data_IF_092081690239
#
_entry.id   IF_092081690239
#
_cell.length_a   1.000
_cell.length_b   1.000
_cell.length_c   1.000
_cell.angle_alpha   90.00
_cell.angle_beta   90.00
_cell.angle_gamma   90.00
#
_symmetry.space_group_name_H-M   'P 1'
#
loop_
_entity.id
_entity.type
_entity.pdbx_description
1 polymer ?
#
# COMPACT_ATOMS: atom_id res chain seq x y z
N UNK A 1 11.90 -29.49 5.65
CA UNK A 1 10.91 -29.94 4.39
C UNK A 1 10.54 -28.28 3.61
N UNK A 2 10.54 -28.50 2.26
CA UNK A 2 10.14 -27.23 1.26
C UNK A 2 8.54 -27.32 1.37
N UNK A 3 7.99 -26.31 1.76
CA UNK A 3 6.32 -26.19 1.36
C UNK A 3 6.10 -25.17 0.19
N UNK A 4 5.39 -25.50 -0.94
CA UNK A 4 5.26 -24.55 -1.85
C UNK A 4 4.10 -23.34 -1.68
N UNK A 5 3.91 -22.36 -1.41
CA UNK A 5 2.98 -21.29 -0.75
C UNK A 5 2.12 -20.61 -2.78
N UNK A 6 0.85 -20.99 -2.46
CA UNK A 6 0.81 -19.99 -3.70
C UNK A 6 0.21 -18.54 -3.15
N UNK A 7 0.80 -17.37 -3.82
CA UNK A 7 0.23 -15.89 -3.34
C UNK A 7 -0.22 -15.25 -4.03
N UNK A 8 -1.10 -14.47 -3.99
CA UNK A 8 -2.06 -13.54 -5.01
C UNK A 8 -1.98 -11.91 -4.09
N UNK A 9 -1.53 -11.11 -5.30
CA UNK A 9 -1.98 -9.39 -5.30
C UNK A 9 -2.89 -9.34 -6.31
N UNK A 10 -4.27 -9.41 -5.24
CA UNK A 10 -5.49 -9.08 -5.92
C UNK A 10 -5.60 -7.63 -5.51
N UNK A 11 -5.17 -6.41 -6.51
CA UNK A 11 -6.31 -4.93 -6.48
C UNK A 11 -7.14 -5.30 -7.20
N UNK A 12 -7.91 -3.70 -7.68
CA UNK A 12 -8.86 -3.50 -8.42
C UNK A 12 -8.72 -4.04 -10.22
N UNK A 13 -7.83 -3.56 -10.18
CA UNK A 13 -7.50 -3.83 -11.64
C UNK A 13 -6.39 -5.42 -12.66
N UNK A 14 -5.80 -5.68 -11.28
CA UNK A 14 -4.73 -6.86 -12.35
C UNK A 14 -4.76 -7.52 -11.04
N UNK A 15 -4.75 -8.55 -10.83
CA UNK A 15 -4.25 -9.96 -10.09
C UNK A 15 -2.72 -10.14 -10.81
N UNK A 16 -1.48 -10.10 -9.64
CA UNK A 16 -0.54 -10.68 -9.94
C UNK A 16 -0.04 -12.14 -9.17
N UNK A 17 0.51 -12.56 -9.08
CA UNK A 17 0.55 -14.15 -8.50
C UNK A 17 2.00 -14.71 -8.52
N UNK A 18 2.16 -15.18 -7.26
CA UNK A 18 3.64 -16.08 -7.44
C UNK A 18 3.08 -17.32 -6.68
N UNK A 19 4.54 -18.73 -7.35
CA UNK A 19 4.82 -19.38 -5.95
C UNK A 19 5.86 -19.45 -5.22
N UNK A 20 5.76 -19.17 -4.55
CA UNK A 20 6.84 -19.37 -3.26
C UNK A 20 7.27 -20.32 -2.54
N UNK A 21 8.62 -21.17 -2.64
CA UNK A 21 9.09 -21.54 -1.66
C UNK A 21 9.45 -21.72 -0.74
N UNK A 22 9.23 -22.13 0.49
CA UNK A 22 9.41 -21.67 1.76
C UNK A 22 9.94 -22.85 2.38
N UNK A 23 11.95 -23.05 2.93
CA UNK A 23 12.48 -24.05 3.77
C UNK A 23 11.91 -23.76 5.31
N UNK A 24 11.26 -24.68 5.58
CA UNK A 24 10.83 -24.54 7.12
C UNK A 24 12.46 -24.69 7.94
N UNK A 25 13.55 -24.77 7.21
CA UNK A 25 14.63 -25.75 8.37
C UNK A 25 15.41 -23.81 8.23
N UNK A 26 15.52 -23.02 6.73
CA UNK A 26 16.12 -21.59 7.10
C UNK A 26 15.60 -20.72 7.38
N UNK A 27 14.41 -20.90 7.53
CA UNK A 27 13.07 -20.30 7.60
C UNK A 27 13.10 -18.70 6.21
N UNK A 28 13.63 -19.00 5.46
CA UNK A 28 13.70 -18.89 3.72
C UNK A 28 12.68 -18.81 2.96
N UNK A 29 12.46 -18.04 2.46
CA UNK A 29 11.40 -17.92 1.70
C UNK A 29 11.96 -17.39 0.14
N UNK A 30 11.67 -18.12 -1.38
CA UNK A 30 12.39 -17.60 -2.65
C UNK A 30 11.05 -17.72 -3.54
N UNK A 31 10.62 -16.53 -3.86
CA UNK A 31 9.71 -16.48 -5.15
C UNK A 31 10.47 -17.32 -6.78
N UNK A 32 9.55 -18.29 -6.65
CA UNK A 32 10.13 -19.32 -8.08
C UNK A 32 9.76 -18.75 -9.27
N UNK A 33 8.68 -18.49 -9.15
CA UNK A 33 7.71 -18.06 -10.07
C UNK A 33 6.56 -17.04 -9.88
N UNK A 34 6.63 -16.20 -11.19
CA UNK A 34 5.48 -14.82 -10.61
C UNK A 34 4.70 -14.61 -11.99
N UNK A 35 3.29 -14.62 -12.34
CA UNK A 35 2.98 -13.50 -13.63
C UNK A 35 2.11 -12.54 -13.15
N UNK A 36 1.30 -11.94 -13.99
CA UNK A 36 0.68 -10.79 -14.04
C UNK A 36 -1.16 -10.97 -14.91
N UNK A 37 -1.73 -11.10 -14.89
CA UNK A 37 -3.23 -11.11 -15.50
C UNK A 37 -4.19 -9.77 -14.63
N UNK A 38 -5.14 -8.97 -16.15
CA UNK A 38 -5.58 -8.13 -16.14
C UNK A 38 -7.09 -8.98 -15.84
N UNK A 39 -7.88 -8.05 -14.52
CA UNK A 39 -8.73 -8.75 -14.16
C UNK A 39 -9.75 -8.85 -15.06
N UNK A 40 -9.75 -7.90 -16.04
CA UNK A 40 -10.93 -7.23 -17.00
C UNK A 40 -10.88 -8.20 -18.26
N UNK A 41 -9.82 -8.53 -18.46
CA UNK A 41 -9.63 -9.83 -19.49
C UNK A 41 -10.17 -11.13 -19.19
N UNK A 42 -10.74 -11.41 -18.26
CA UNK A 42 -11.27 -12.56 -17.93
C UNK A 42 -12.70 -12.14 -17.46
N UNK A 43 -13.48 -13.34 -17.49
CA UNK A 43 -15.01 -13.16 -17.72
C UNK A 43 -15.90 -13.30 -16.04
N UNK A 44 -14.51 -14.57 -15.45
CA UNK A 44 -15.51 -15.37 -13.94
C UNK A 44 -13.95 -15.18 -13.37
N UNK A 45 -14.29 -15.52 -12.07
CA UNK A 45 -13.24 -15.99 -10.80
C UNK A 45 -12.51 -17.21 -11.52
N UNK A 46 -13.51 -18.40 -12.13
CA UNK A 46 -12.73 -19.48 -12.22
C UNK A 46 -11.82 -18.84 -13.54
N UNK A 47 -12.55 -18.45 -14.77
CA UNK A 47 -11.29 -17.99 -15.98
C UNK A 47 -10.13 -17.41 -15.58
N UNK A 48 -9.90 -16.40 -14.35
CA UNK A 48 -9.01 -15.98 -13.74
C UNK A 48 -8.15 -16.57 -12.93
N UNK A 49 -8.34 -17.73 -12.45
CA UNK A 49 -7.45 -18.52 -11.84
C UNK A 49 -7.00 -19.65 -12.64
N UNK A 50 -7.82 -20.06 -13.42
CA UNK A 50 -7.13 -20.77 -14.95
C UNK A 50 -5.67 -20.15 -15.41
N UNK A 51 -6.17 -18.64 -15.85
CA UNK A 51 -4.97 -17.97 -16.40
C UNK A 51 -3.58 -17.56 -15.58
N UNK A 52 -4.29 -17.74 -14.25
CA UNK A 52 -2.81 -17.45 -12.94
C UNK A 52 -2.55 -18.86 -12.94
N UNK A 53 -3.31 -20.33 -12.85
CA UNK A 53 -2.55 -21.08 -13.28
C UNK A 53 -1.53 -21.54 -14.41
N UNK A 54 -2.00 -21.20 -15.28
CA UNK A 54 -1.02 -21.16 -16.70
C UNK A 54 -0.20 -20.45 -16.70
N UNK A 55 -0.30 -19.48 -15.88
CA UNK A 55 1.02 -18.58 -15.78
C UNK A 55 2.04 -19.14 -15.16
N UNK A 56 1.50 -20.01 -14.00
CA UNK A 56 2.59 -20.18 -12.97
C UNK A 56 2.60 -21.55 -13.25
N UNK A 57 2.31 -21.88 -14.20
CA UNK A 57 2.46 -23.47 -14.93
C UNK A 57 2.53 -24.50 -13.76
N UNK A 58 1.33 -24.49 -12.80
CA UNK A 58 0.48 -25.03 -11.62
C UNK A 58 -0.56 -24.66 -11.16
N UNK A 59 -0.90 -25.71 -10.93
CA UNK A 59 -2.57 -25.67 -10.72
C UNK A 59 -2.66 -25.11 -9.03
N UNK A 60 -3.64 -24.77 -8.20
CA UNK A 60 -3.69 -24.05 -7.14
C UNK A 60 -3.92 -25.73 -6.14
N UNK A 61 -4.55 -26.18 -6.71
CA UNK A 61 -4.68 -27.58 -5.61
C UNK A 61 -3.32 -28.39 -5.48
N UNK A 62 -2.52 -27.86 -6.17
CA UNK A 62 -0.87 -28.46 -5.99
C UNK A 62 -0.04 -27.81 -4.84
N UNK A 63 -0.20 -26.91 -4.56
CA UNK A 63 0.26 -25.90 -3.22
C UNK A 63 -0.03 -26.34 -2.15
N UNK A 64 0.97 -26.08 -1.13
CA UNK A 64 0.36 -26.63 0.41
C UNK A 64 -0.66 -25.65 1.09
N UNK A 65 -0.21 -24.61 0.35
CA UNK A 65 -1.10 -23.07 1.09
C UNK A 65 -1.63 -22.08 -0.25
N UNK A 66 -2.50 -21.13 0.26
CA UNK A 66 -2.84 -20.15 -0.64
C UNK A 66 -3.29 -18.58 0.39
N UNK A 67 -1.95 -17.60 0.20
CA UNK A 67 -2.72 -16.43 0.99
C UNK A 67 -3.20 -15.85 -0.22
N UNK A 68 -4.13 -15.03 -0.55
CA UNK A 68 -4.95 -14.16 -1.42
C UNK A 68 -5.22 -12.47 -0.24
N UNK A 69 -3.68 -11.49 -0.74
CA UNK A 69 -3.96 -10.07 -0.48
C UNK A 69 -4.82 -10.01 -1.29
N UNK A 70 -6.24 -9.51 -0.70
CA UNK A 70 -7.01 -8.65 -1.88
C UNK A 70 -7.16 -7.29 -1.76
N UNK A 71 -7.84 -6.44 -2.25
CA UNK A 71 -8.42 -5.18 -2.33
C UNK A 71 -9.67 -5.19 -1.53
N UNK A 72 -10.61 -4.83 -0.70
CA UNK A 72 -11.64 -5.04 -0.39
C UNK A 72 -11.95 -6.09 1.37
N UNK A 73 -12.93 -6.35 1.55
CA UNK A 73 -13.82 -7.28 2.81
C UNK A 73 -14.17 -8.41 2.12
N UNK A 74 -13.48 -9.29 2.76
CA UNK A 74 -13.65 -10.50 2.40
C UNK A 74 -14.83 -11.59 3.76
N UNK A 75 -15.51 -11.40 3.49
CA UNK A 75 -16.88 -12.26 4.45
C UNK A 75 -16.95 -13.79 4.71
N UNK A 76 -15.41 -14.30 4.37
CA UNK A 76 -15.81 -15.46 4.38
C UNK A 76 -16.47 -17.08 3.67
N UNK A 77 -17.15 -15.88 2.28
CA UNK A 77 -17.62 -16.46 1.02
C UNK A 77 -17.17 -15.71 -0.06
N UNK A 78 -17.47 -14.29 -0.12
CA UNK A 78 -17.06 -13.43 -1.52
C UNK A 78 -16.12 -12.36 -0.46
N UNK A 79 -15.31 -12.01 -1.81
CA UNK A 79 -14.89 -10.62 -1.70
C UNK A 79 -15.68 -9.31 -2.46
N UNK A 80 -15.68 -8.32 -1.15
CA UNK A 80 -16.60 -7.52 -1.70
C UNK A 80 -15.33 -6.09 -2.11
N UNK A 81 -15.77 -5.09 -2.97
CA UNK A 81 -15.09 -3.71 -3.07
C UNK A 81 -16.15 -2.84 -3.37
N UNK A 82 -15.69 -1.88 -2.41
CA UNK A 82 -17.15 -1.14 -2.53
C UNK A 82 -16.89 -0.13 -4.40
N UNK A 83 -15.99 -0.09 -5.18
CA UNK A 83 -16.21 0.15 -6.05
C UNK A 83 -16.75 -0.99 -7.68
N UNK A 84 -16.86 -2.25 -6.90
CA UNK A 84 -17.03 -3.62 -7.45
C UNK A 84 -15.86 -4.66 -8.15
N UNK A 85 -15.52 -5.73 -7.95
CA UNK A 85 -14.99 -6.46 -8.90
C UNK A 85 -15.67 -6.81 -10.62
N UNK A 86 -15.40 -6.92 -11.60
CA UNK A 86 -15.82 -6.74 -13.12
C UNK A 86 -16.83 -8.25 -13.12
N UNK A 87 -16.74 -9.71 -11.84
CA UNK A 87 -17.25 -10.35 -11.64
C UNK A 87 -17.33 -10.91 -10.14
N UNK A 88 -18.25 -11.61 -9.86
CA UNK A 88 -18.86 -11.96 -8.38
C UNK A 88 -17.14 -13.24 -7.80
N UNK A 89 -16.83 -12.76 -6.45
CA UNK A 89 -14.97 -13.35 -6.53
C UNK A 89 -15.71 -14.17 -5.00
N UNK A 90 -16.39 -15.52 -5.41
CA UNK A 90 -16.97 -16.53 -4.89
C UNK A 90 -16.01 -17.17 -4.47
N UNK A 91 -14.73 -16.90 -3.51
CA UNK A 91 -13.66 -17.80 -3.71
C UNK A 91 -13.93 -19.22 -2.64
N UNK A 92 -14.86 -19.24 -1.75
CA UNK A 92 -14.82 -20.67 -0.79
C UNK A 92 -15.68 -21.49 -1.89
N UNK A 93 -16.56 -21.13 -2.35
CA UNK A 93 -17.28 -21.91 -3.79
C UNK A 93 -15.88 -22.51 -4.81
N UNK A 94 -15.01 -21.52 -5.38
CA UNK A 94 -14.16 -21.76 -6.32
C UNK A 94 -13.43 -22.60 -5.78
N UNK A 95 -12.98 -22.38 -4.43
CA UNK A 95 -11.87 -23.48 -3.22
C UNK A 95 -12.44 -24.76 -3.00
N UNK A 96 -13.52 -24.90 -2.67
CA UNK A 96 -14.31 -26.02 -2.61
C UNK A 96 -14.16 -26.82 -4.08
N UNK A 97 -14.65 -26.29 -5.12
CA UNK A 97 -14.97 -27.03 -6.37
C UNK A 97 -13.60 -27.15 -7.25
N UNK A 98 -12.47 -26.77 -6.61
CA UNK A 98 -11.26 -27.46 -7.35
C UNK A 98 -10.59 -27.72 -6.34
N UNK A 99 -10.80 -27.87 -5.16
CA UNK A 99 -9.93 -28.78 -4.03
C UNK A 99 -8.71 -28.02 -3.93
N UNK A 100 -8.94 -26.78 -3.36
CA UNK A 100 -8.21 -25.96 -3.16
C UNK A 100 -7.43 -26.58 -1.32
N UNK A 101 -5.80 -26.58 -1.61
CA UNK A 101 -5.44 -26.53 0.28
C UNK A 101 -5.94 -25.87 1.11
N UNK A 102 -5.85 -25.48 2.18
CA UNK A 102 -5.98 -24.30 3.01
C UNK A 102 -5.55 -23.06 2.30
N UNK A 103 -6.55 -22.39 2.91
CA UNK A 103 -6.77 -20.59 2.33
C UNK A 103 -6.95 -19.79 2.94
N UNK A 104 -6.18 -17.92 2.84
CA UNK A 104 -6.80 -17.07 3.26
C UNK A 104 -6.80 -16.21 2.44
N UNK A 105 -8.25 -15.41 2.18
CA UNK A 105 -8.00 -14.20 1.72
C UNK A 105 -7.90 -13.04 2.98
N UNK A 106 -7.01 -12.23 2.78
CA UNK A 106 -6.20 -10.87 3.86
C UNK A 106 -6.28 -9.52 2.64
N UNK A 107 -6.28 -8.93 3.63
CA UNK A 107 -6.27 -7.32 3.38
C UNK A 107 -4.78 -6.97 2.92
N UNK A 108 -4.71 -6.53 1.46
CA UNK A 108 -3.84 -6.34 0.15
C UNK A 108 -2.71 -5.46 0.96
N UNK A 109 -2.32 -4.75 1.72
CA UNK A 109 -1.11 -4.90 2.68
C UNK A 109 -0.90 -5.51 4.02
N UNK A 110 -1.74 -6.28 4.27
CA UNK A 110 -1.26 -7.51 5.07
C UNK A 110 0.19 -8.06 4.84
N UNK A 111 0.05 -8.67 3.75
CA UNK A 111 1.42 -9.15 2.83
C UNK A 111 2.20 -7.87 3.09
N UNK A 112 2.21 -7.26 3.17
CA UNK A 112 3.07 -6.14 2.56
C UNK A 112 3.81 -5.55 4.05
N UNK A 113 3.15 -5.73 5.25
CA UNK A 113 3.82 -5.20 6.43
C UNK A 113 4.47 -6.65 7.09
N UNK A 114 3.36 -7.84 6.57
CA UNK A 114 4.53 -9.19 6.89
C UNK A 114 5.46 -9.37 6.40
N UNK A 115 6.10 -8.97 4.81
CA UNK A 115 7.06 -9.09 3.93
C UNK A 115 8.64 -8.22 4.87
N UNK A 116 8.00 -6.97 6.03
CA UNK A 116 8.89 -6.80 6.38
C UNK A 116 9.43 -7.59 7.47
N UNK A 117 9.05 -8.19 8.28
CA UNK A 117 9.11 -9.57 8.86
C UNK A 117 10.03 -10.23 8.41
N UNK A 118 10.82 -10.19 7.19
CA UNK A 118 10.94 -11.57 6.28
C UNK A 118 12.59 -10.88 6.10
N UNK A 119 13.95 -11.83 6.09
CA UNK A 119 15.08 -11.30 5.36
C UNK A 119 15.37 -10.52 4.14
N UNK A 120 14.04 -11.02 2.94
CA UNK A 120 13.93 -10.16 1.49
C UNK A 120 13.82 -8.44 1.85
N UNK A 121 13.01 -8.05 3.02
CA UNK A 121 13.09 -6.53 3.83
C UNK A 121 14.35 -6.57 3.63
N UNK A 122 15.15 -7.19 4.12
CA UNK A 122 17.02 -6.29 4.43
C UNK A 122 17.62 -5.85 3.42
N UNK A 123 17.51 -6.68 2.11
CA UNK A 123 18.31 -6.53 0.54
C UNK A 123 18.03 -5.03 0.52
N UNK A 124 19.24 -4.90 0.36
CA UNK A 124 19.31 -3.27 -0.23
C UNK A 124 18.36 -2.85 -1.05
N UNK A 125 18.54 -3.74 -2.51
CA UNK A 125 17.83 -3.27 -3.74
C UNK A 125 16.24 -3.18 -3.10
N UNK A 126 15.80 -3.66 -2.16
CA UNK A 126 14.04 -3.84 -1.52
C UNK A 126 13.73 -2.80 -0.68
N UNK A 127 14.86 -1.92 -0.67
CA UNK A 127 14.32 -0.51 0.71
C UNK A 127 15.42 0.36 0.08
N UNK A 128 14.44 1.68 0.19
CA UNK A 128 15.24 3.19 -0.04
C UNK A 128 15.07 3.61 1.14
N UNK A 129 15.62 3.70 2.12
CA UNK A 129 15.72 4.58 3.52
C UNK A 129 15.75 5.94 3.28
N UNK A 130 15.02 6.62 3.81
CA UNK A 130 14.53 8.08 3.57
C UNK A 130 15.27 8.61 5.05
N UNK A 131 15.55 7.71 5.97
CA UNK A 131 16.13 8.49 7.40
C UNK A 131 17.18 7.55 7.70
N UNK A 132 18.25 7.96 8.46
CA UNK A 132 19.65 7.04 9.29
C UNK A 132 19.01 6.28 10.45
N UNK A 133 17.49 6.22 10.56
CA UNK A 133 17.44 5.60 12.04
C UNK A 133 17.10 3.65 11.90
N UNK A 134 17.90 3.07 12.39
CA UNK A 134 17.75 1.77 12.98
C UNK A 134 16.10 1.24 12.97
N UNK A 135 16.11 0.10 12.66
CA UNK A 135 14.64 -0.89 12.59
C UNK A 135 14.95 -1.17 14.28
N UNK A 136 14.11 -0.78 14.83
CA UNK A 136 13.52 -1.88 16.18
C UNK A 136 13.29 -3.05 15.58
N UNK A 137 13.58 -4.59 15.60
CA UNK A 137 13.24 -5.64 14.73
C UNK A 137 11.78 -5.95 15.57
N UNK A 138 11.14 -5.52 16.73
CA UNK A 138 10.01 -6.30 17.22
C UNK A 138 9.54 -5.08 17.40
N UNK A 139 9.92 -3.97 16.91
CA UNK A 139 8.58 -2.52 17.15
C UNK A 139 7.74 -2.91 16.23
N UNK A 140 6.75 -1.91 16.29
CA UNK A 140 5.52 -1.95 15.84
C UNK A 140 6.05 -1.08 14.36
N UNK A 141 5.43 -1.85 13.23
CA UNK A 141 5.61 -1.74 11.87
C UNK A 141 4.22 -1.33 11.12
N UNK A 142 4.74 0.38 10.19
CA UNK A 142 3.52 -0.02 9.26
C UNK A 142 3.95 -0.22 7.63
N UNK A 143 2.94 -0.70 6.77
CA UNK A 143 3.45 -0.61 5.42
C UNK A 143 2.47 0.46 5.23
N UNK A 144 2.47 1.44 4.61
CA UNK A 144 1.58 2.53 4.06
C UNK A 144 1.34 3.09 2.61
N UNK A 145 0.94 2.69 1.53
CA UNK A 145 1.13 2.92 0.01
C UNK A 145 -0.34 3.83 -0.25
N UNK A 146 0.18 4.59 -1.39
CA UNK A 146 0.09 5.51 -2.27
C UNK A 146 -0.67 5.07 -3.45
N UNK A 147 -1.54 5.08 -4.17
CA UNK A 147 -1.96 4.60 -5.22
C UNK A 147 -3.14 4.87 -6.49
N UNK A 148 -3.62 3.92 -6.73
CA UNK A 148 -5.05 4.57 -7.13
C UNK A 148 -6.45 4.64 -5.59
N UNK A 149 -5.86 4.15 -4.14
CA UNK A 149 -6.49 4.40 -2.96
C UNK A 149 -4.89 4.46 -1.95
N UNK A 150 -5.59 4.86 -0.87
CA UNK A 150 -3.96 4.86 0.14
C UNK A 150 -4.75 3.39 1.00
N UNK A 151 -3.80 2.54 1.30
CA UNK A 151 -3.89 1.67 2.19
C UNK A 151 -2.80 1.80 3.54
N UNK A 152 -3.29 1.65 4.41
CA UNK A 152 -2.41 1.06 5.99
C UNK A 152 -2.63 -0.23 6.31
N UNK A 153 -1.31 -0.71 6.51
CA UNK A 153 -1.57 -1.48 7.43
C UNK A 153 -0.65 -1.70 8.27
N UNK A 154 -0.77 -2.21 9.96
CA UNK A 154 0.24 -1.99 10.84
C UNK A 154 0.76 -3.68 11.29
N UNK A 155 1.70 -3.77 11.91
CA UNK A 155 1.81 -5.13 12.70
C UNK A 155 3.22 -5.26 14.03
N UNK A 156 2.60 -6.07 14.25
CA UNK A 156 4.57 -6.57 15.46
C UNK A 156 4.60 -8.15 15.17
N UNK A 157 6.24 -8.25 15.18
CA UNK A 157 6.43 -9.27 15.66
C UNK A 157 6.99 -9.54 16.99
N UNK A 158 6.41 -10.90 17.54
CA UNK A 158 6.74 -11.77 18.66
C UNK A 158 8.60 -12.20 18.38
N UNK A 159 8.41 -12.27 19.45
CA UNK A 159 10.25 -13.44 20.27
C UNK A 159 10.32 -14.37 18.98
N UNK A 160 8.78 -15.49 19.33
CA UNK A 160 8.71 -16.63 18.94
C UNK A 160 8.30 -17.00 17.55
N UNK A 161 8.63 -15.57 17.19
CA UNK A 161 8.31 -15.63 15.11
C UNK A 161 6.90 -15.35 14.73
N UNK A 162 6.07 -15.30 16.08
CA UNK A 162 4.79 -15.12 15.58
C UNK A 162 4.34 -13.60 15.57
N UNK A 163 2.97 -13.04 14.66
CA UNK A 163 2.88 -11.64 14.26
C UNK A 163 1.88 -11.66 14.79
N UNK A 164 1.53 -10.44 15.68
CA UNK A 164 -0.01 -9.29 15.10
C UNK A 164 -0.13 -8.01 13.78
N UNK A 165 -1.18 -7.98 13.47
CA UNK A 165 -1.98 -7.46 12.39
C UNK A 165 -3.20 -6.45 12.67
N UNK A 166 -2.72 -5.77 12.50
CA UNK A 166 -3.87 -4.51 12.65
C UNK A 166 -4.94 -4.61 11.93
N UNK A 167 -6.18 -3.98 12.16
CA UNK A 167 -7.27 -3.57 10.96
C UNK A 167 -7.37 -2.10 11.30
N UNK A 168 -7.44 -1.66 10.31
CA UNK A 168 -7.34 -0.02 10.00
C UNK A 168 -8.34 -0.39 8.45
N UNK A 169 -8.74 1.24 7.89
CA UNK A 169 -9.03 1.83 6.66
C UNK A 169 -8.55 3.40 6.92
N UNK A 170 -7.47 3.58 7.06
CA UNK A 170 -6.38 4.96 7.22
C UNK A 170 -6.64 5.88 6.27
N UNK A 171 -6.59 5.41 5.18
CA UNK A 171 -6.61 6.03 3.63
C UNK A 171 -8.09 7.13 3.68
N UNK A 172 -9.36 6.60 4.45
CA UNK A 172 -10.62 7.24 4.59
C UNK A 172 -10.47 8.95 5.93
N UNK A 173 -8.98 8.43 6.65
CA UNK A 173 -9.15 9.54 8.16
C UNK A 173 -9.02 11.30 7.09
N UNK A 174 -9.70 12.15 7.20
CA UNK A 174 -9.85 13.38 7.18
C UNK A 174 -8.06 14.20 7.11
N UNK A 175 -8.67 14.83 6.27
CA UNK A 175 -7.10 15.69 5.99
C UNK A 175 -7.40 16.91 7.27
N UNK A 176 -7.03 16.81 8.22
CA UNK A 176 -7.05 17.96 9.44
C UNK A 176 -5.89 18.66 9.34
N UNK A 177 -5.86 20.14 9.61
CA UNK A 177 -4.88 20.93 9.69
C UNK A 177 -4.29 20.83 10.96
N UNK A 178 -2.79 20.46 10.78
CA UNK A 178 -1.86 20.26 11.66
C UNK A 178 -1.74 21.52 12.82
N UNK A 179 -1.58 21.27 13.91
CA UNK A 179 -1.66 22.48 15.06
C UNK A 179 -0.70 23.69 14.93
N UNK A 180 0.67 23.14 14.09
CA UNK A 180 2.08 24.23 13.87
C UNK A 180 2.28 24.10 12.02
N UNK A 181 1.20 24.05 11.25
CA UNK A 181 1.00 24.62 10.15
C UNK A 181 1.10 25.96 9.86
N UNK A 182 2.14 26.36 9.17
CA UNK A 182 2.50 27.76 8.94
C UNK A 182 0.95 28.70 8.54
N UNK A 183 0.97 30.00 8.63
CA UNK A 183 -0.08 30.79 7.97
C UNK A 183 -0.17 30.86 6.64
N UNK A 184 0.72 30.32 5.30
CA UNK A 184 0.60 30.64 4.45
C UNK A 184 0.51 29.12 3.91
N UNK A 185 0.36 28.26 5.19
CA UNK A 185 0.19 26.83 4.60
C UNK A 185 -1.40 26.51 5.11
N UNK A 186 -1.80 26.99 5.85
CA UNK A 186 -3.42 27.32 5.98
C UNK A 186 -4.39 28.07 5.28
N UNK A 187 -4.10 29.12 4.97
CA UNK A 187 -4.54 29.48 3.81
C UNK A 187 -4.61 29.42 2.60
N UNK A 188 -3.16 28.15 2.33
CA UNK A 188 -2.90 27.29 0.91
C UNK A 188 -4.50 26.17 0.95
N UNK A 189 -4.25 26.14 2.26
CA UNK A 189 -5.53 24.44 2.47
C UNK A 189 -6.97 24.79 2.26
N UNK A 190 -7.39 26.30 2.59
CA UNK A 190 -8.45 26.82 2.51
C UNK A 190 -8.74 26.96 1.19
N UNK A 191 -7.87 27.92 0.16
CA UNK A 191 -8.17 27.57 -0.76
C UNK A 191 -8.27 26.76 -1.84
N UNK A 192 -7.47 25.55 -1.57
CA UNK A 192 -7.55 24.22 -2.17
C UNK A 192 -8.98 23.73 -1.99
N UNK A 193 -9.25 23.75 -0.47
CA UNK A 193 -10.66 22.96 -0.32
C UNK A 193 -11.72 23.11 -1.04
N UNK A 194 -11.61 24.80 -1.28
CA UNK A 194 -13.11 25.77 -1.86
C UNK A 194 -12.76 25.39 -2.96
N UNK A 195 -11.66 25.37 -3.63
CA UNK A 195 -10.92 25.11 -5.31
C UNK A 195 -12.03 23.57 -5.24
N UNK A 196 -11.47 22.71 -4.58
CA UNK A 196 -12.07 20.83 -4.95
C UNK A 196 -13.79 21.29 -4.37
N UNK A 197 -14.44 21.74 -4.36
CA UNK A 197 -15.86 22.56 -4.02
C UNK A 197 -16.38 22.96 -5.15
N UNK A 198 -15.45 24.06 -5.77
CA UNK A 198 -15.86 24.44 -6.98
C UNK A 198 -15.80 24.06 -7.95
N UNK A 199 -14.66 23.22 -7.90
CA UNK A 199 -14.56 22.00 -9.54
C UNK A 199 -15.69 20.50 -9.17
N UNK A 200 -16.89 20.64 -7.99
CA UNK A 200 -17.42 19.48 -7.51
C UNK A 200 -16.43 18.13 -7.66
N UNK A 201 -15.82 18.33 -7.09
CA UNK A 201 -14.47 17.37 -7.09
C UNK A 201 -14.59 16.35 -5.14
N UNK A 202 -15.26 17.65 -4.62
CA UNK A 202 -15.61 17.36 -3.15
C UNK A 202 -16.78 18.00 -2.73
N UNK A 203 -17.79 17.30 -2.39
CA UNK A 203 -19.69 17.56 -2.55
C UNK A 203 -19.20 18.53 -1.34
N UNK A 204 -20.46 19.75 -1.13
CA UNK A 204 -20.49 20.81 -0.44
C UNK A 204 -20.58 20.38 0.95
N UNK A 205 -20.95 19.46 1.66
CA UNK A 205 -20.55 18.99 3.09
C UNK A 205 -19.72 17.53 3.13
N UNK A 206 -18.92 17.36 2.58
CA UNK A 206 -18.46 16.47 2.00
C UNK A 206 -16.78 16.92 2.65
N UNK A 207 -16.10 16.10 3.89
CA UNK A 207 -14.96 16.16 4.32
C UNK A 207 -13.82 15.51 3.41
N UNK A 208 -12.49 16.58 3.14
CA UNK A 208 -11.56 16.15 2.73
C UNK A 208 -10.94 14.83 3.54
N UNK A 209 -10.27 13.72 2.57
CA UNK A 209 -9.86 12.92 3.21
C UNK A 209 -8.16 12.46 2.58
N UNK A 210 -7.53 11.92 2.91
CA UNK A 210 -5.91 11.71 2.38
C UNK A 210 -6.08 11.08 0.97
N UNK A 211 -7.21 10.06 0.80
CA UNK A 211 -7.52 9.18 -0.42
C UNK A 211 -7.66 9.79 -1.27
N UNK A 212 -8.81 11.32 -1.20
CA UNK A 212 -9.41 11.85 -2.17
C UNK A 212 -8.18 12.99 -2.46
N UNK A 213 -7.22 13.55 -1.95
CA UNK A 213 -6.28 14.19 -1.79
C UNK A 213 -5.26 13.77 -2.71
N UNK A 214 -4.72 12.38 -2.48
CA UNK A 214 -3.20 11.79 -2.74
C UNK A 214 -3.36 10.72 -3.17
N UNK A 215 -4.59 10.21 -3.44
CA UNK A 215 -4.37 8.90 -4.79
C UNK A 215 -5.51 9.14 -5.40
N UNK A 216 -4.98 8.33 -6.74
CA UNK A 216 -5.67 8.77 -7.92
C UNK A 216 -5.42 9.77 -8.60
N UNK A 217 -6.57 10.57 -8.81
CA UNK A 217 -6.45 11.71 -9.55
C UNK A 217 -5.79 13.16 -8.93
N UNK A 218 -5.87 13.06 -7.13
CA UNK A 218 -4.95 13.51 -6.22
C UNK A 218 -4.11 14.44 -6.75
N UNK A 219 -3.05 14.09 -7.23
CA UNK A 219 -2.03 15.08 -8.21
C UNK A 219 -2.35 16.19 -8.79
N UNK A 220 -3.28 15.53 -10.15
CA UNK A 220 -4.14 15.98 -10.93
C UNK A 220 -4.70 17.31 -10.88
N UNK A 221 -5.61 16.95 -10.03
CA UNK A 221 -6.27 18.02 -9.10
C UNK A 221 -5.44 19.19 -8.26
N UNK A 222 -4.33 18.97 -7.64
CA UNK A 222 -3.56 19.88 -7.07
C UNK A 222 -2.95 20.80 -8.12
N UNK A 223 -2.54 20.02 -9.35
CA UNK A 223 -1.85 20.57 -10.42
C UNK A 223 -2.78 21.49 -11.36
N UNK A 224 -3.84 20.99 -10.93
CA UNK A 224 -4.77 22.56 -11.62
C UNK A 224 -5.01 23.36 -11.04
N UNK A 225 -4.81 23.27 -9.59
CA UNK A 225 -4.93 24.36 -8.56
C UNK A 225 -4.03 25.60 -8.81
N UNK A 226 -2.95 25.11 -9.15
CA UNK A 226 -1.49 26.31 -9.26
C UNK A 226 -1.05 26.39 -10.54
N UNK A 227 -2.03 25.49 -11.73
CA UNK A 227 -1.53 26.17 -13.01
C UNK A 227 -3.21 25.46 -13.59
N UNK A 228 -4.55 27.08 -13.60
CA UNK A 228 -5.52 26.62 -13.76
C UNK A 228 -5.64 26.73 -15.18
N UNK A 229 -4.83 27.38 -15.83
CA UNK A 229 -4.68 27.31 -17.45
C UNK A 229 -4.37 25.78 -18.20
N UNK A 230 -3.68 24.86 -17.38
CA UNK A 230 -3.28 23.35 -17.40
C UNK A 230 -4.37 22.79 -17.55
N UNK A 231 -5.12 22.73 -17.19
CA UNK A 231 -6.73 22.10 -16.37
C UNK A 231 -6.90 20.70 -17.03
N UNK A 232 -6.82 20.83 -18.77
CA UNK A 232 -6.82 19.53 -19.48
C UNK A 232 -5.81 18.19 -19.60
N UNK A 233 -4.34 18.27 -18.99
CA UNK A 233 -3.68 17.68 -18.48
C UNK A 233 -4.39 16.04 -18.17
N UNK A 234 -3.73 14.64 -18.29
CA UNK A 234 -3.99 13.76 -17.85
C UNK A 234 -2.63 13.64 -16.79
N UNK A 235 -3.26 12.59 -15.71
CA UNK A 235 -2.43 11.84 -14.65
C UNK A 235 -0.99 11.95 -15.22
N UNK A 236 -0.87 11.11 -16.33
CA UNK A 236 0.19 10.82 -16.75
C UNK A 236 1.08 11.85 -17.37
N UNK A 237 0.84 13.07 -17.74
CA UNK A 237 1.81 14.44 -18.19
C UNK A 237 1.90 15.20 -17.52
N UNK A 238 0.69 15.07 -16.12
CA UNK A 238 1.15 15.89 -14.78
C UNK A 238 2.77 15.06 -13.74
N UNK A 239 1.97 14.15 -13.85
CA UNK A 239 3.62 13.36 -13.15
C UNK A 239 4.84 13.44 -13.76
N UNK A 240 4.64 13.36 -15.53
CA UNK A 240 5.93 13.78 -15.82
C UNK A 240 6.29 15.13 -15.75
N UNK A 241 5.55 16.00 -15.79
CA UNK A 241 5.94 17.67 -15.40
C UNK A 241 6.22 17.50 -13.46
N UNK A 242 6.05 16.62 -12.97
CA UNK A 242 6.46 16.32 -11.48
C UNK A 242 7.76 16.29 -11.01
N UNK A 243 7.87 14.67 -11.99
CA UNK A 243 9.07 14.11 -12.04
C UNK A 243 10.51 15.12 -12.82
N UNK A 244 10.13 15.45 -13.87
CA UNK A 244 11.03 16.58 -14.58
C UNK A 244 11.00 17.69 -13.69
N UNK A 245 10.80 18.21 -12.51
CA UNK A 245 10.61 18.92 -11.58
C UNK A 245 9.99 20.71 -12.26
N UNK A 246 8.90 20.38 -13.06
CA UNK A 246 8.52 21.43 -14.22
C UNK A 246 7.37 21.91 -13.35
N UNK A 247 6.88 21.69 -12.35
CA UNK A 247 6.02 21.99 -11.77
C UNK A 247 6.26 22.07 -10.17
N UNK A 248 7.17 22.38 -9.51
CA UNK A 248 7.84 23.04 -8.51
C UNK A 248 6.17 23.17 -7.73
N UNK A 249 5.25 24.10 -7.39
CA UNK A 249 4.40 24.33 -6.53
C UNK A 249 3.63 23.12 -6.21
N UNK A 250 2.95 22.16 -7.61
CA UNK A 250 2.37 20.70 -7.39
C UNK A 250 3.41 20.05 -6.55
N UNK A 251 4.92 19.71 -6.65
CA UNK A 251 5.38 19.02 -5.93
C UNK A 251 5.88 19.17 -5.01
N UNK A 252 6.11 20.48 -4.25
CA UNK A 252 6.00 20.85 -3.13
C UNK A 252 4.61 20.88 -2.55
N UNK A 253 3.03 21.29 -2.39
CA UNK A 253 2.18 21.19 -2.01
C UNK A 253 2.47 19.37 -1.54
N UNK A 254 1.88 18.66 -2.43
CA UNK A 254 2.12 17.54 -3.13
C UNK A 254 3.21 16.42 -1.61
N UNK A 255 4.51 17.15 -1.58
CA UNK A 255 5.05 16.42 -0.81
C UNK A 255 4.97 16.58 0.56
N UNK A 256 4.57 18.05 0.58
CA UNK A 256 3.79 18.46 2.10
C UNK A 256 2.50 17.66 2.90
N UNK A 257 1.81 17.35 1.78
CA UNK A 257 0.50 16.38 2.40
C UNK A 257 0.93 14.72 2.42
N UNK A 258 1.63 14.86 1.87
CA UNK A 258 2.26 12.93 1.92
C UNK A 258 2.95 13.17 3.18
N UNK A 259 3.72 13.85 3.47
CA UNK A 259 4.48 14.09 4.79
C UNK A 259 3.36 14.17 5.99
N UNK A 260 2.68 15.22 5.65
CA UNK A 260 1.53 15.03 6.46
C UNK A 260 0.53 13.64 7.04
N UNK A 261 0.61 13.11 5.64
CA UNK A 261 -0.62 11.49 5.94
C UNK A 261 0.72 10.69 6.79
N UNK A 262 2.02 11.15 6.51
CA UNK A 262 3.38 9.92 7.29
C UNK A 262 3.32 10.65 8.48
N UNK A 263 3.34 11.88 9.05
CA UNK A 263 3.47 12.26 10.83
C UNK A 263 1.93 11.97 10.96
N UNK A 264 0.69 11.88 10.39
CA UNK A 264 -0.64 11.84 11.18
C UNK A 264 -0.47 10.04 11.38
N UNK A 265 0.16 8.72 10.27
CA UNK A 265 0.46 7.71 10.92
C UNK A 265 1.00 7.32 12.19
N UNK A 266 2.40 8.24 12.11
CA UNK A 266 3.64 7.89 13.14
C UNK A 266 2.51 8.68 14.57
N UNK A 267 1.99 9.52 14.86
CA UNK A 267 1.63 9.97 15.72
C UNK A 267 0.36 8.89 16.41
N UNK A 268 -0.55 8.49 15.03
CA UNK A 268 -2.06 7.27 15.67
C UNK A 268 -1.19 6.03 15.76
N UNK A 269 0.07 5.47 15.49
CA UNK A 269 0.36 4.54 15.85
C UNK A 269 1.96 3.85 16.60
N UNK A 270 2.75 5.03 16.66
CA UNK A 270 3.64 5.45 17.27
C UNK A 270 4.86 4.05 17.21
N UNK A 271 5.22 4.16 15.60
CA UNK A 271 5.60 3.07 15.41
C UNK A 271 7.29 2.72 15.42
N UNK A 272 7.70 2.55 16.11
CA UNK A 272 9.29 2.30 16.68
C UNK A 272 10.07 1.64 15.51
N UNK A 273 8.94 0.17 14.63
CA UNK A 273 9.81 -0.89 13.66
C UNK A 273 9.52 0.03 12.48
N UNK A 274 8.88 1.40 12.52
CA UNK A 274 9.00 2.24 11.27
C UNK A 274 8.00 1.89 10.27
N UNK A 275 8.10 3.00 9.14
CA UNK A 275 7.01 3.61 8.69
C UNK A 275 7.71 2.99 7.14
N UNK A 276 6.69 2.42 6.83
CA UNK A 276 7.71 1.37 5.63
C UNK A 276 6.51 2.07 3.83
N UNK A 277 6.90 2.94 3.30
CA UNK A 277 6.01 3.36 2.27
C UNK A 277 6.16 2.67 0.86
N UNK A 278 4.93 2.50 -0.33
CA UNK A 278 4.55 1.71 -1.24
C UNK A 278 3.54 2.07 -1.76
N UNK A 279 3.52 1.40 -2.89
CA UNK A 279 2.23 1.83 -3.92
C UNK A 279 2.69 2.64 -5.47
N UNK A 280 1.58 2.58 -6.37
CA UNK A 280 2.15 3.34 -7.39
C UNK A 280 2.33 4.73 -7.30
N UNK A 281 2.21 5.57 -7.04
CA UNK A 281 2.00 6.66 -6.68
C UNK A 281 3.78 6.88 -5.99
N UNK A 282 4.03 6.37 -4.75
CA UNK A 282 5.36 6.22 -4.11
C UNK A 282 6.49 6.28 -4.89
N UNK A 283 6.25 4.86 -5.71
CA UNK A 283 7.52 3.57 -6.39
C UNK A 283 7.84 4.86 -8.16
N UNK A 284 6.55 5.54 -8.42
CA UNK A 284 6.93 6.62 -9.45
C UNK A 284 6.96 7.98 -9.48
N UNK A 285 7.21 8.20 -8.03
CA UNK A 285 7.58 9.80 -8.17
C UNK A 285 8.22 10.05 -6.81
N UNK A 286 9.88 9.07 -6.58
CA UNK A 286 10.70 9.46 -5.61
C UNK A 286 11.28 10.89 -4.87
N UNK A 287 10.65 11.81 -6.15
CA UNK A 287 11.57 12.86 -6.02
C UNK A 287 10.39 13.50 -4.94
N UNK A 288 8.84 13.12 -4.92
CA UNK A 288 8.35 13.65 -3.53
C UNK A 288 9.21 13.49 -2.00
N UNK A 289 9.95 12.62 -2.22
CA UNK A 289 10.86 12.36 -1.02
C UNK A 289 12.04 13.15 -0.61
N UNK A 290 12.33 13.89 -1.65
CA UNK A 290 13.57 14.14 -1.70
C UNK A 290 13.31 16.24 -0.98
N UNK A 291 12.36 15.96 -1.41
CA UNK A 291 11.39 18.11 -0.90
C UNK A 291 11.55 17.97 0.64
N UNK A 292 12.10 19.53 1.05
CA UNK A 292 12.08 19.28 2.37
C UNK A 292 10.59 19.77 2.83
N UNK A 293 9.61 20.27 2.07
CA UNK A 293 8.28 20.07 2.36
C UNK A 293 7.86 18.62 2.77
N UNK A 294 7.96 17.56 2.13
CA UNK A 294 7.92 16.40 2.83
C UNK A 294 8.00 16.08 4.58
N UNK A 295 9.30 16.54 4.72
CA UNK A 295 9.78 16.41 6.19
C UNK A 295 9.06 17.44 6.91
N UNK A 296 8.96 19.23 6.62
CA UNK A 296 8.04 19.81 7.04
C UNK A 296 6.57 19.15 7.21
N UNK A 297 5.76 18.59 6.60
CA UNK A 297 4.55 17.81 6.77
C UNK A 297 4.68 17.15 8.19
N UNK A 298 5.65 16.21 7.70
CA UNK A 298 5.71 14.79 9.04
C UNK A 298 6.12 16.14 10.17
N UNK A 299 6.76 16.85 10.35
CA UNK A 299 6.39 17.44 11.67
C UNK A 299 5.88 18.53 12.28
N UNK A 300 4.61 18.85 11.03
CA UNK A 300 3.42 20.03 11.26
C UNK A 300 3.02 19.78 12.59
N UNK A 301 2.64 18.68 13.21
CA UNK A 301 2.52 18.42 14.46
C UNK A 301 3.49 18.28 15.48
N UNK A 302 3.47 19.01 17.13
CA UNK A 302 5.11 19.67 17.40
C UNK A 302 4.63 17.93 18.58
N UNK A 303 3.30 17.22 18.69
CA UNK A 303 3.11 16.41 19.61
C UNK A 303 4.48 14.92 19.78
N UNK A 304 5.26 15.07 20.73
CA UNK A 304 6.34 13.77 20.29
C UNK A 304 6.98 13.98 19.59
N UNK A 305 7.35 14.70 19.07
CA UNK A 305 8.13 15.16 17.69
C UNK A 305 9.77 14.20 18.01
N UNK A 306 10.55 15.08 18.53
CA UNK A 306 11.82 14.38 19.57
C UNK A 306 11.59 12.93 19.15
N UNK A 307 10.77 12.52 19.60
CA UNK A 307 10.74 10.69 19.85
C UNK A 307 10.32 10.51 18.05
N UNK A 308 9.01 10.57 17.29
CA UNK A 308 8.62 10.50 15.94
C UNK A 308 9.81 11.18 14.80
N UNK A 309 10.58 11.80 15.00
CA UNK A 309 12.03 12.05 14.48
C UNK A 309 13.08 10.67 14.24
N UNK A 310 12.68 9.84 15.20
CA UNK A 310 13.79 8.57 15.53
C UNK A 310 12.64 7.27 15.24
N UNK A 311 11.80 7.12 14.77
CA UNK A 311 10.86 6.46 14.12
C UNK A 311 11.67 6.18 12.16
N UNK A 312 11.99 4.63 11.56
CA UNK A 312 12.90 4.75 10.79
C UNK A 312 11.78 4.85 9.76
N UNK A 313 12.05 5.35 8.55
CA UNK A 313 11.38 5.48 7.68
C UNK A 313 11.49 5.03 6.75
N UNK A 314 11.43 4.53 5.49
CA UNK A 314 11.82 4.14 3.79
C UNK A 314 10.86 3.91 3.26
N UNK A 315 11.19 3.31 1.32
CA UNK A 315 10.46 3.31 0.70
C UNK A 315 10.78 1.80 0.21
N UNK A 316 9.60 0.68 0.27
CA UNK A 316 9.73 -0.21 -0.44
C UNK A 316 9.53 -0.52 -2.17
N UNK A 317 10.71 -0.90 -2.62
CA UNK A 317 11.36 -0.95 -3.88
C UNK A 317 11.25 -2.00 -4.55
N UNK A 318 11.24 -3.06 -3.62
CA UNK A 318 10.88 -4.71 -4.31
C UNK A 318 9.83 -5.08 -4.77
N UNK A 319 10.24 -5.96 -5.55
CA UNK A 319 8.93 -6.25 -6.71
C UNK A 319 8.02 -7.23 -5.91
N UNK A 320 8.52 -8.44 -5.43
CA UNK A 320 7.89 -9.24 -4.63
C UNK A 320 7.45 -8.82 -3.07
N UNK A 321 7.29 -7.52 -2.69
CA UNK A 321 7.10 -7.66 -1.50
C UNK A 321 5.77 -8.48 -1.04
N UNK A 322 4.40 -8.43 -1.56
CA UNK A 322 3.67 -9.07 -1.23
C UNK A 322 3.44 -10.57 -1.47
N UNK A 323 4.06 -10.81 -2.72
CA UNK A 323 4.44 -12.52 -2.35
C UNK A 323 5.18 -12.91 -1.23
N UNK A 324 6.39 -12.32 -1.00
CA UNK A 324 7.23 -12.93 0.35
C UNK A 324 6.57 -12.52 1.29
N UNK A 325 5.63 -11.67 1.20
CA UNK A 325 4.70 -11.52 2.92
C UNK A 325 3.63 -12.13 2.63
N UNK A 326 2.94 -12.64 1.73
CA UNK A 326 1.46 -13.02 1.70
C UNK A 326 2.22 -14.86 2.26
N UNK A 327 3.58 -15.43 2.02
CA UNK A 327 4.18 -16.40 1.97
C UNK A 327 4.23 -16.76 3.12
N UNK A 328 5.16 -15.56 3.94
CA UNK A 328 5.29 -15.58 5.25
C UNK A 328 3.86 -15.69 5.89
N UNK A 329 3.09 -15.07 5.16
CA UNK A 329 1.29 -14.78 6.51
C UNK A 329 0.77 -16.66 6.36
N UNK A 330 0.75 -17.02 5.48
CA UNK A 330 0.34 -18.55 5.40
C UNK A 330 1.46 -19.94 6.04
N UNK A 331 2.72 -19.05 6.21
CA UNK A 331 4.32 -19.90 6.60
C UNK A 331 3.37 -20.47 8.26
N UNK A 332 2.54 -19.15 8.45
CA UNK A 332 2.88 -18.49 10.19
C UNK A 332 1.17 -19.37 10.71
N UNK A 333 0.11 -19.25 9.52
CA UNK A 333 -0.96 -19.18 10.13
C UNK A 333 -1.92 -20.28 9.51
N UNK A 334 -1.55 -21.01 8.25
CA UNK A 334 -2.10 -21.75 7.62
C UNK A 334 -1.24 -23.60 7.46
N UNK A 335 -0.08 -23.26 7.58
CA UNK A 335 0.92 -24.64 7.59
C UNK A 335 0.85 -24.52 8.98
N UNK A 336 1.32 -26.01 9.11
CA UNK A 336 1.79 -26.74 10.73
C UNK A 336 2.79 -26.86 10.87
#
# INVERSE_FOLDING_TARGET
>A
MTHKIITWDLGATKCAVAVVDYDKHQNHLHCKQSGLIKIRDCISLDQLTQELENVLDMKMSHADAICIGAAGQYNGESLQLAAGYPYAMHFAALAKQYNWPVFSVIHDYSPIVCATFTNYFEEPSNIKRLNAVPLHPLGRRIALGIGTGIGLKDGILFENGDFWLGTNEFGHIGVVMPPSASKQTLERHNALLYFLREKYILKKDEGLSFEKLLAGQGMAHMHHFFYPDQKNKTIEEVGDLVRQKKAPETLAAYAWYVGLLVGTAQLSFMPDGGVWLTGGVVLNHLEIFEQDDFFLGIEASPAYLNLRQQFPLGILCGKDHAFMGGAYYASKRLLD
#
